data_IF_750508941367
#
_entry.id   IF_750508941367
#
_cell.length_a   1.000
_cell.length_b   1.000
_cell.length_c   1.000
_cell.angle_alpha   90.00
_cell.angle_beta   90.00
_cell.angle_gamma   90.00
#
_symmetry.space_group_name_H-M   'P 1'
#
loop_
_entity.id
_entity.type
_entity.pdbx_description
1 polymer ?
#
# COMPACT_ATOMS: atom_id res chain seq x y z
N UNK A 1 8.07 6.91 14.42
CA UNK A 1 6.99 8.23 13.77
C UNK A 1 6.19 8.72 14.76
N UNK A 2 6.49 10.06 15.36
CA UNK A 2 5.22 10.53 16.37
C UNK A 2 4.01 10.73 16.22
N UNK A 3 3.20 10.28 17.13
CA UNK A 3 1.49 10.66 16.86
C UNK A 3 0.81 11.79 16.26
N UNK A 4 1.81 12.64 16.75
CA UNK A 4 2.02 14.35 16.63
C UNK A 4 1.58 14.80 14.81
N UNK A 5 3.32 14.23 14.81
CA UNK A 5 3.04 14.00 13.33
C UNK A 5 2.03 13.14 12.30
N UNK A 6 1.76 12.10 13.05
CA UNK A 6 0.88 11.97 12.00
C UNK A 6 -1.08 12.29 12.21
N UNK A 7 -0.67 12.81 13.14
CA UNK A 7 -2.31 13.81 13.43
C UNK A 7 -2.35 15.15 12.43
N UNK A 8 -0.91 15.40 12.27
CA UNK A 8 -0.80 16.73 11.33
C UNK A 8 -1.11 16.41 9.83
N UNK A 9 -0.41 15.22 9.28
CA UNK A 9 -0.16 14.65 8.42
C UNK A 9 -1.33 14.64 7.88
N UNK A 10 -2.58 13.54 9.00
CA UNK A 10 -3.95 13.17 8.45
C UNK A 10 -4.57 14.81 8.70
N UNK A 11 -4.53 16.13 9.08
CA UNK A 11 -5.62 16.86 9.25
C UNK A 11 -4.99 18.09 7.93
N UNK A 12 -3.96 17.79 7.59
CA UNK A 12 -3.10 18.54 5.81
C UNK A 12 -4.17 17.65 5.06
N UNK A 13 -4.41 16.88 5.67
CA UNK A 13 -4.94 15.63 4.09
C UNK A 13 -6.57 15.79 4.43
N UNK A 14 -7.38 16.52 5.84
CA UNK A 14 -8.47 17.09 5.71
C UNK A 14 -8.84 17.70 5.18
N UNK A 15 -7.91 18.97 5.23
CA UNK A 15 -7.85 20.10 4.06
C UNK A 15 -7.29 20.64 3.35
N UNK A 16 -7.05 19.29 2.18
CA UNK A 16 -6.94 19.53 1.02
C UNK A 16 -8.48 19.47 0.64
N UNK A 17 -8.56 20.13 -0.18
CA UNK A 17 -10.10 19.88 -1.82
C UNK A 17 -10.00 18.26 -2.54
N UNK A 18 -11.13 17.86 -1.68
CA UNK A 18 -11.54 16.32 -2.05
C UNK A 18 -11.73 16.11 -3.24
N UNK A 19 -12.27 17.21 -4.10
CA UNK A 19 -12.02 16.94 -5.91
C UNK A 19 -11.26 16.67 -6.22
N UNK A 20 -10.37 17.59 -5.66
CA UNK A 20 -8.75 17.74 -6.41
C UNK A 20 -7.86 16.54 -5.89
N UNK A 21 -7.77 15.83 -4.74
CA UNK A 21 -7.26 14.73 -4.45
C UNK A 21 -7.82 13.55 -4.69
N UNK A 22 -9.13 13.21 -5.00
CA UNK A 22 -10.02 12.15 -5.83
C UNK A 22 -9.76 12.31 -7.24
N UNK A 23 -9.29 13.10 -7.53
CA UNK A 23 -8.77 13.18 -9.14
C UNK A 23 -7.08 12.95 -9.45
N UNK A 24 -6.21 13.25 -8.68
CA UNK A 24 -5.10 12.91 -8.10
C UNK A 24 -4.73 11.00 -7.82
N UNK A 25 -5.85 10.25 -7.45
CA UNK A 25 -5.53 9.32 -6.67
C UNK A 25 -6.45 8.67 -7.93
N UNK A 26 -7.17 9.42 -9.08
CA UNK A 26 -7.73 8.63 -10.29
C UNK A 26 -6.67 8.51 -11.20
N UNK A 27 -6.28 9.43 -11.36
CA UNK A 27 -4.73 9.75 -12.14
C UNK A 27 -4.06 9.11 -12.31
N UNK A 28 -3.28 8.41 -10.81
CA UNK A 28 -2.36 7.64 -10.61
C UNK A 28 -2.82 6.38 -10.37
N UNK A 29 -4.10 5.66 -10.64
CA UNK A 29 -4.34 4.05 -10.85
C UNK A 29 -3.93 3.97 -11.80
N UNK A 30 -3.19 2.80 -12.10
CA UNK A 30 -2.87 2.20 -13.37
C UNK A 30 -4.37 1.68 -14.12
N UNK A 31 -4.27 2.19 -15.41
CA UNK A 31 -5.09 2.32 -16.31
C UNK A 31 -5.57 0.63 -16.65
N UNK A 32 -6.25 0.28 -16.82
CA UNK A 32 -6.97 -1.00 -17.87
C UNK A 32 -6.44 -0.85 -18.92
N UNK A 33 -5.68 -1.41 -19.95
CA UNK A 33 -5.61 -1.62 -21.28
C UNK A 33 -7.12 -1.18 -21.78
N UNK A 34 -6.43 -0.43 -22.90
CA UNK A 34 -7.83 -0.19 -24.11
C UNK A 34 -8.29 -1.43 -24.61
N UNK A 35 -9.42 -2.16 -25.13
CA UNK A 35 -9.83 -2.77 -25.72
C UNK A 35 -9.65 -2.62 -27.24
N UNK A 36 -8.62 -2.84 -27.72
CA UNK A 36 -8.85 -2.53 -29.15
C UNK A 36 -9.67 -3.19 -29.82
N UNK A 37 -10.15 -4.42 -29.90
CA UNK A 37 -11.27 -5.10 -30.83
C UNK A 37 -12.59 -5.81 -30.35
N UNK A 38 -12.93 -5.16 -29.49
CA UNK A 38 -14.43 -5.14 -28.81
C UNK A 38 -15.82 -5.55 -29.90
N UNK A 39 -16.27 -6.45 -30.33
CA UNK A 39 -17.20 -6.63 -30.52
C UNK A 39 -18.32 -5.31 -31.50
N UNK A 40 -17.87 -4.36 -30.46
CA UNK A 40 -18.61 -2.92 -30.66
C UNK A 40 -17.82 -1.92 -30.79
N UNK A 41 -16.83 -1.99 -31.75
CA UNK A 41 -15.48 -0.91 -31.61
C UNK A 41 -14.80 -0.75 -30.79
N UNK A 42 -13.55 -0.02 -30.32
CA UNK A 42 -12.73 0.47 -29.26
C UNK A 42 -13.96 1.41 -28.35
N UNK A 43 -13.44 0.74 -26.99
CA UNK A 43 -14.19 1.21 -25.91
C UNK A 43 -12.84 0.95 -24.77
N UNK A 44 -13.08 2.15 -23.81
CA UNK A 44 -12.53 1.81 -22.53
C UNK A 44 -12.95 0.83 -21.81
N UNK A 45 -11.91 0.11 -21.35
CA UNK A 45 -12.26 -1.03 -20.20
C UNK A 45 -12.65 -0.17 -18.85
N UNK A 46 -13.90 -0.21 -18.68
CA UNK A 46 -14.32 0.55 -17.23
C UNK A 46 -14.32 -0.46 -16.11
N UNK A 47 -13.80 -0.63 -14.85
CA UNK A 47 -13.26 -1.52 -13.97
C UNK A 47 -14.18 -1.09 -12.72
N UNK A 48 -15.47 -2.19 -12.53
CA UNK A 48 -16.88 -1.93 -11.26
C UNK A 48 -16.07 -2.54 -10.31
N UNK A 49 -14.92 -3.30 -10.23
CA UNK A 49 -15.42 -4.68 -9.23
C UNK A 49 -14.13 -4.31 -8.60
N UNK A 50 -14.08 -3.54 -7.70
CA UNK A 50 -13.25 -2.70 -6.59
C UNK A 50 -13.59 -3.21 -5.51
N UNK A 51 -14.42 -3.85 -5.12
CA UNK A 51 -14.78 -4.53 -4.02
C UNK A 51 -13.84 -6.06 -3.54
N UNK A 52 -13.76 -6.56 -5.22
CA UNK A 52 -13.12 -7.70 -4.97
C UNK A 52 -11.84 -7.87 -4.83
N UNK A 53 -11.50 -6.48 -5.79
CA UNK A 53 -9.74 -6.15 -5.76
C UNK A 53 -9.70 -4.50 -6.22
N UNK A 54 -8.68 -4.49 -5.53
CA UNK A 54 -8.16 -3.12 -6.05
C UNK A 54 -7.19 -2.91 -7.14
N UNK A 55 -7.10 -1.61 -7.94
CA UNK A 55 -6.51 -1.44 -8.72
C UNK A 55 -5.08 -0.76 -8.42
N UNK A 56 -3.63 -0.92 -8.82
CA UNK A 56 -2.32 -0.79 -7.98
C UNK A 56 -2.34 0.86 -8.55
N UNK A 57 -1.58 1.29 -7.32
CA UNK A 57 -1.68 2.92 -8.02
C UNK A 57 0.08 3.15 -8.15
N UNK A 58 0.37 3.99 -9.47
CA UNK A 58 1.55 4.13 -10.06
C UNK A 58 2.58 4.22 -9.03
N UNK A 59 2.06 5.41 -7.80
CA UNK A 59 2.92 6.30 -7.09
C UNK A 59 3.61 4.57 -5.89
N UNK A 60 2.69 3.41 -5.64
CA UNK A 60 3.21 2.73 -5.09
C UNK A 60 4.06 1.31 -5.70
N UNK A 61 3.55 1.06 -6.46
CA UNK A 61 4.38 0.70 -7.66
C UNK A 61 5.85 1.45 -7.75
N UNK A 62 5.77 2.74 -7.73
CA UNK A 62 7.23 3.18 -7.87
C UNK A 62 8.12 2.99 -6.57
N UNK A 63 7.53 2.99 -5.52
CA UNK A 63 8.22 2.81 -4.30
C UNK A 63 8.55 1.39 -4.13
N UNK A 64 8.19 0.51 -4.37
CA UNK A 64 8.05 -0.78 -4.64
C UNK A 64 9.50 -1.34 -5.21
N UNK A 65 9.39 -0.83 -6.51
CA UNK A 65 10.58 -1.11 -7.45
C UNK A 65 11.91 -0.58 -7.29
N UNK A 66 11.76 0.77 -6.43
CA UNK A 66 13.02 1.95 -6.21
C UNK A 66 13.88 1.33 -4.55
N UNK A 67 12.66 1.24 -4.07
CA UNK A 67 13.16 1.43 -2.38
C UNK A 67 13.17 -0.01 -1.69
N UNK A 68 12.33 -1.29 -2.19
CA UNK A 68 11.78 -2.31 -1.59
C UNK A 68 12.54 -3.49 -2.52
N UNK A 69 12.61 -3.57 -4.02
CA UNK A 69 12.86 -4.54 -4.95
C UNK A 69 14.07 -4.92 -4.75
N UNK A 70 15.07 -3.90 -4.56
CA UNK A 70 16.19 -3.91 -4.83
C UNK A 70 17.06 -4.24 -3.73
N UNK A 71 16.56 -4.13 -2.68
CA UNK A 71 16.98 -5.06 -1.17
C UNK A 71 15.98 -6.00 -0.94
N UNK A 72 15.19 -6.85 -1.86
CA UNK A 72 14.62 -8.09 -1.69
C UNK A 72 15.64 -9.12 -1.26
N UNK A 73 15.94 -9.45 -0.05
CA UNK A 73 16.16 -10.87 0.17
C UNK A 73 15.43 -11.90 1.37
N UNK A 74 15.98 -13.17 1.23
CA UNK A 74 15.52 -14.30 1.69
C UNK A 74 15.49 -14.08 3.19
N UNK A 75 14.60 -13.84 4.30
CA UNK A 75 14.88 -12.93 5.90
C UNK A 75 14.95 -14.23 6.63
N UNK A 76 15.36 -15.16 6.71
CA UNK A 76 15.71 -16.62 6.98
C UNK A 76 17.30 -16.77 7.79
N UNK A 77 17.76 -15.95 6.83
CA UNK A 77 19.57 -15.81 7.10
C UNK A 77 19.99 -14.23 7.34
N UNK A 78 20.02 -13.34 8.52
CA UNK A 78 20.17 -12.22 8.17
C UNK A 78 21.69 -11.89 8.35
N UNK A 79 22.54 -12.73 7.85
CA UNK A 79 24.27 -12.13 7.34
C UNK A 79 24.45 -11.07 6.62
N UNK A 80 23.13 -10.65 5.56
CA UNK A 80 23.66 -9.80 4.22
C UNK A 80 22.84 -8.43 4.76
N UNK A 81 23.17 -7.24 3.81
CA UNK A 81 22.71 -5.68 4.50
C UNK A 81 21.12 -5.93 4.04
N UNK A 82 21.04 -6.72 2.33
CA UNK A 82 19.61 -6.94 2.02
C UNK A 82 18.31 -7.24 3.13
N UNK A 83 19.48 -8.64 3.65
CA UNK A 83 18.11 -9.76 4.03
C UNK A 83 17.86 -9.00 5.75
N UNK A 84 18.85 -7.89 5.69
CA UNK A 84 18.55 -7.28 7.48
C UNK A 84 17.25 -6.15 6.56
N UNK A 85 17.59 -5.79 5.96
CA UNK A 85 16.84 -4.32 5.07
C UNK A 85 15.21 -5.16 4.58
N UNK A 86 15.16 -6.22 4.18
CA UNK A 86 14.19 -6.77 3.99
C UNK A 86 13.24 -7.54 5.34
N UNK A 87 14.02 -7.95 6.58
CA UNK A 87 13.12 -8.45 7.83
C UNK A 87 12.53 -6.61 8.60
N UNK A 88 13.65 -5.71 8.31
CA UNK A 88 13.11 -4.63 8.92
C UNK A 88 12.10 -4.26 8.42
N UNK A 89 12.05 -4.42 6.77
CA UNK A 89 10.62 -3.62 6.20
C UNK A 89 9.75 -4.51 6.19
N UNK A 90 9.68 -5.86 6.71
CA UNK A 90 8.58 -6.68 7.16
C UNK A 90 7.87 -6.08 8.72
N UNK A 91 8.93 -5.89 9.42
CA UNK A 91 8.50 -5.42 10.63
C UNK A 91 7.75 -4.17 10.71
N UNK A 92 8.34 -2.93 10.05
CA UNK A 92 7.78 -1.76 9.44
C UNK A 92 6.09 -2.20 8.99
N UNK A 93 5.85 -2.64 8.15
CA UNK A 93 4.95 -3.06 7.70
C UNK A 93 3.83 -3.82 8.52
N UNK A 94 4.96 -4.37 9.43
CA UNK A 94 3.13 -5.00 10.64
C UNK A 94 2.81 -4.26 11.90
N UNK A 95 4.47 -3.29 11.64
CA UNK A 95 3.91 -2.28 13.02
C UNK A 95 3.37 -0.97 12.45
N UNK A 96 2.88 -0.57 11.19
CA UNK A 96 2.17 0.23 10.55
C UNK A 96 0.54 -0.05 10.63
N UNK A 97 0.09 -1.31 10.32
CA UNK A 97 -0.64 -2.45 10.20
C UNK A 97 -1.50 -1.96 11.48
N UNK A 98 -0.92 -2.57 12.58
CA UNK A 98 -1.13 -2.75 13.88
C UNK A 98 -1.68 -1.32 14.25
N UNK A 99 -0.64 -0.21 13.66
CA UNK A 99 -1.26 1.36 14.22
C UNK A 99 -2.66 1.44 13.04
N UNK A 100 -2.54 1.47 12.60
CA UNK A 100 -4.24 1.29 11.41
C UNK A 100 -4.95 0.95 11.92
N UNK A 101 -4.78 -0.07 12.22
CA UNK A 101 -6.01 -1.08 12.91
C UNK A 101 -6.13 -1.10 14.70
N UNK A 102 -5.96 -0.27 15.33
CA UNK A 102 -5.29 0.26 16.89
C UNK A 102 -5.23 -0.69 17.39
N UNK A 103 -4.14 -2.13 17.10
CA UNK A 103 -4.21 -3.11 17.44
C UNK A 103 -3.54 -2.90 18.94
N UNK A 104 -3.75 -3.43 20.22
CA UNK A 104 -2.97 -3.36 21.04
C UNK A 104 -1.99 -4.02 21.12
N UNK A 105 -0.57 -3.99 21.80
CA UNK A 105 0.61 -4.39 22.02
C UNK A 105 0.33 -5.14 23.45
N UNK A 106 -0.17 -6.06 23.70
CA UNK A 106 -0.19 -6.78 25.06
C UNK A 106 1.16 -7.24 25.38
N UNK A 107 1.62 -7.35 26.70
CA UNK A 107 2.96 -7.85 27.07
C UNK A 107 2.39 -9.18 27.35
N UNK A 108 3.03 -10.97 26.70
CA UNK A 108 2.97 -11.75 26.55
C UNK A 108 1.92 -12.64 25.69
N UNK A 109 1.51 -11.54 24.69
CA UNK A 109 0.94 -11.71 23.53
C UNK A 109 1.04 -10.62 22.10
N UNK A 110 2.86 -10.67 22.21
CA UNK A 110 3.20 -10.41 21.10
C UNK A 110 2.80 -11.04 19.19
N UNK A 111 2.84 -12.28 19.55
CA UNK A 111 1.64 -13.00 18.51
C UNK A 111 0.62 -13.08 18.26
N UNK A 112 -0.04 -11.95 18.69
CA UNK A 112 -1.62 -11.93 18.34
C UNK A 112 -1.14 -10.96 16.82
N UNK A 113 -1.39 -12.24 15.75
CA UNK A 113 -1.75 -11.29 14.63
C UNK A 113 -2.72 -10.76 14.19
N UNK A 114 -2.89 -9.58 13.57
CA UNK A 114 -3.75 -8.92 12.81
C UNK A 114 -4.01 -9.88 11.24
N UNK A 115 -4.86 -10.53 11.23
CA UNK A 115 -5.29 -10.96 9.63
C UNK A 115 -5.97 -9.89 9.10
N UNK A 116 -4.73 -9.90 7.99
CA UNK A 116 -5.16 -8.99 6.90
C UNK A 116 -5.97 -9.85 5.88
N UNK A 117 -7.39 -9.23 5.28
CA UNK A 117 -7.78 -10.11 4.07
C UNK A 117 -7.47 -8.87 2.60
N UNK A 118 -6.38 -9.55 2.30
CA UNK A 118 -5.77 -8.60 1.15
C UNK A 118 -6.22 -9.45 -0.46
N UNK A 119 -7.16 -8.98 -1.18
CA UNK A 119 -7.84 -9.61 -2.51
C UNK A 119 -7.29 -8.86 -3.73
#
# INVERSE_FOLDING_TARGET
MDPQVQLAAWERLRQKDQKLLLKEIQNDIIASPVISHPPFGKKKSIYTDFFASSKPLRTFESVMMRSVLPFYANTHTTTTSSSKATTMSVKIARETIRRCTNAINTPGHEHQAAVIFSG
#
